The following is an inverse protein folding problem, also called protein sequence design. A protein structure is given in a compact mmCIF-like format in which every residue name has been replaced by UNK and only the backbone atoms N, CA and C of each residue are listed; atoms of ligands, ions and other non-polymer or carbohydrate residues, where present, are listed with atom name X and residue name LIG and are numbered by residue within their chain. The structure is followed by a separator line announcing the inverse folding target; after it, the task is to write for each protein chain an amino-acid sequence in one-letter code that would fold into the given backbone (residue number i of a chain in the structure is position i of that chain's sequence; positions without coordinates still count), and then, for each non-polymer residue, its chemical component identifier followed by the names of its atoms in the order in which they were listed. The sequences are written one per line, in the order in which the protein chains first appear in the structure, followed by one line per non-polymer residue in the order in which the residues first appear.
data_IF_003802901349
#
_entry.id   IF_003802901349
#
_cell.length_a   1.000
_cell.length_b   1.000
_cell.length_c   1.000
_cell.angle_alpha   90.00
_cell.angle_beta   90.00
_cell.angle_gamma   90.00
#
_symmetry.space_group_name_H-M   'P 1'
#
loop_
_entity.id
_entity.type
_entity.pdbx_description
1 polymer ?
#
# COMPACT_ATOMS: atom_id res chain seq x y z
N UNK A 1 16.94 7.69 7.85
CA UNK A 1 15.42 7.65 8.21
C UNK A 1 15.23 6.34 7.67
N UNK A 2 13.94 5.65 7.87
CA UNK A 2 13.12 5.18 7.61
C UNK A 2 11.68 5.18 7.57
N UNK A 3 10.80 5.10 6.70
CA UNK A 3 9.06 5.87 6.59
C UNK A 3 8.75 3.95 6.24
N UNK A 4 7.71 3.73 7.10
CA UNK A 4 6.73 2.42 6.73
C UNK A 4 5.75 3.10 5.89
N UNK A 5 5.09 2.71 5.02
CA UNK A 5 4.32 3.35 4.12
C UNK A 5 2.95 2.79 4.81
N UNK A 6 3.14 1.10 5.26
CA UNK A 6 1.92 0.10 5.49
C UNK A 6 2.01 -0.85 6.69
N UNK A 7 1.80 -0.09 7.58
CA UNK A 7 1.69 -0.91 8.79
C UNK A 7 -0.11 -0.97 9.57
N UNK A 8 0.13 -1.94 10.46
CA UNK A 8 -1.41 -2.29 10.90
C UNK A 8 -0.87 -2.58 12.24
N UNK A 9 -2.04 -1.68 13.31
CA UNK A 9 -2.76 -2.62 14.49
C UNK A 9 -4.17 -3.21 14.67
N UNK A 10 -4.47 -4.26 15.60
CA UNK A 10 -5.56 -4.49 15.51
C UNK A 10 -5.25 -6.15 15.87
N UNK A 11 -6.98 -6.66 15.83
CA UNK A 11 -6.83 -8.45 16.23
C UNK A 11 -6.61 -9.00 14.97
N UNK A 12 -5.84 -10.48 14.94
CA UNK A 12 -6.59 -11.06 13.72
C UNK A 12 -7.65 -12.16 14.02
N UNK A 13 -8.68 -12.00 13.05
CA UNK A 13 -10.04 -12.38 13.59
C UNK A 13 -9.57 -13.88 13.62
N UNK A 14 -8.86 -14.75 12.59
CA UNK A 14 -8.47 -16.07 12.76
C UNK A 14 -7.70 -16.64 13.33
N UNK A 15 -6.59 -15.89 14.05
CA UNK A 15 -5.97 -16.44 15.18
C UNK A 15 -5.76 -14.67 16.35
N UNK A 16 -6.70 -15.36 17.24
CA UNK A 16 -7.02 -13.98 18.43
C UNK A 16 -5.66 -13.94 19.50
N UNK A 17 -4.59 -14.82 19.47
CA UNK A 17 -2.92 -14.67 20.14
C UNK A 17 -2.28 -13.58 19.32
N UNK A 18 -2.51 -13.26 17.99
CA UNK A 18 -1.94 -12.54 17.08
C UNK A 18 -2.46 -11.16 17.69
N UNK A 19 -2.52 -10.19 18.33
CA UNK A 19 -2.85 -8.64 18.03
C UNK A 19 -1.75 -8.28 18.24
N UNK A 20 -2.03 -6.79 17.47
CA UNK A 20 -1.33 -5.59 17.53
C UNK A 20 -1.45 -4.40 18.06
N UNK A 21 -1.14 -4.33 19.47
CA UNK A 21 -1.44 -2.85 20.11
C UNK A 21 -0.89 -1.99 19.34
N UNK A 22 -0.70 -0.74 19.89
CA UNK A 22 0.17 0.38 19.45
C UNK A 22 1.40 0.28 20.28
N UNK A 23 1.70 -0.80 21.18
CA UNK A 23 2.69 -0.54 21.99
C UNK A 23 3.57 -1.70 21.40
N UNK A 24 3.10 -2.63 20.92
CA UNK A 24 3.76 -3.44 20.19
C UNK A 24 4.64 -3.22 18.67
N UNK A 25 3.49 -2.38 18.09
CA UNK A 25 3.67 -1.87 16.88
C UNK A 25 5.36 -0.61 17.41
N UNK A 26 5.28 0.13 18.09
CA UNK A 26 6.60 0.92 18.25
C UNK A 26 7.33 0.10 18.54
N UNK A 27 7.48 -1.35 19.45
CA UNK A 27 8.41 -2.41 19.77
C UNK A 27 9.21 -3.05 18.50
N UNK A 28 7.95 -3.16 17.36
CA UNK A 28 8.91 -3.71 15.61
C UNK A 28 9.20 -2.41 15.38
N UNK A 29 8.80 -1.07 15.50
CA UNK A 29 9.41 -0.12 14.37
C UNK A 29 11.18 0.03 15.39
N UNK A 30 11.67 0.08 16.69
CA UNK A 30 12.51 0.17 17.33
C UNK A 30 13.27 -1.00 16.41
N UNK A 31 13.15 -2.25 16.79
CA UNK A 31 13.74 -3.39 16.42
C UNK A 31 14.06 -3.61 15.20
N UNK A 32 13.57 -3.22 14.06
CA UNK A 32 13.31 -2.74 12.60
C UNK A 32 14.33 -1.13 12.35
N UNK A 33 14.67 -0.73 13.10
CA UNK A 33 14.77 0.63 12.86
C UNK A 33 13.83 1.61 12.21
N UNK A 34 13.19 1.59 12.41
CA UNK A 34 11.70 2.39 11.10
C UNK A 34 11.52 3.40 12.35
N UNK A 35 11.64 4.77 11.51
CA UNK A 35 11.66 5.73 12.43
C UNK A 35 10.00 6.60 12.90
N UNK A 36 9.11 5.82 10.93
CA UNK A 36 7.61 6.92 10.91
C UNK A 36 6.99 5.35 10.42
N UNK A 37 5.39 5.50 10.85
CA UNK A 37 4.80 3.94 9.88
C UNK A 37 3.56 4.70 10.12
N UNK A 38 3.31 4.61 8.59
CA UNK A 38 1.74 4.89 8.31
C UNK A 38 1.04 3.57 9.17
N UNK A 39 -0.15 3.97 9.71
CA UNK A 39 -1.09 3.00 10.19
C UNK A 39 -2.57 3.24 9.37
N UNK A 40 -2.57 1.88 8.61
CA UNK A 40 -3.76 1.59 8.25
C UNK A 40 -4.58 0.74 8.76
N UNK A 41 -6.25 1.40 8.66
CA UNK A 41 -7.64 0.46 9.24
C UNK A 41 -7.77 -0.30 7.85
N UNK A 42 -8.28 -1.62 8.24
CA UNK A 42 -9.01 -2.40 7.66
C UNK A 42 -10.77 -2.69 7.52
N UNK A 43 -11.21 -2.96 8.67
CA UNK A 43 -12.29 -3.20 9.31
C UNK A 43 -13.60 -1.93 8.66
N UNK A 44 -13.59 -1.10 8.14
CA UNK A 44 -14.71 -0.27 7.34
C UNK A 44 -15.27 -0.95 5.89
N UNK A 45 -14.47 -1.84 5.35
CA UNK A 45 -14.57 -3.02 4.39
C UNK A 45 -14.86 -4.46 4.66
N UNK A 46 -16.14 -5.04 3.97
CA UNK A 46 -16.46 -6.24 4.43
C UNK A 46 -15.04 -7.35 4.37
N UNK A 47 -14.51 -7.05 3.10
CA UNK A 47 -13.70 -7.96 2.98
C UNK A 47 -12.37 -7.56 3.89
N UNK A 48 -12.10 -6.22 4.64
CA UNK A 48 -10.70 -5.92 5.87
C UNK A 48 -11.64 -7.06 6.53
N UNK A 49 -12.55 -8.09 7.01
CA UNK A 49 -12.73 -8.71 8.39
C UNK A 49 -11.77 -9.33 8.72
N UNK A 50 -10.54 -9.80 8.11
CA UNK A 50 -8.79 -10.21 8.08
C UNK A 50 -8.89 -9.35 9.93
N UNK A 51 -8.23 -7.98 10.09
CA UNK A 51 -7.78 -7.48 10.99
C UNK A 51 -9.25 -6.22 11.25
N UNK A 52 -9.44 -6.99 12.56
CA UNK A 52 -10.05 -5.69 13.72
C UNK A 52 -9.65 -4.61 13.63
N UNK A 53 -9.59 -3.53 13.24
CA UNK A 53 -8.81 -2.44 13.01
C UNK A 53 -9.79 -1.55 12.32
N UNK A 54 -10.61 -0.55 12.87
CA UNK A 54 -11.07 1.48 12.29
C UNK A 54 -10.47 1.96 12.51
N UNK A 55 -11.38 3.24 11.25
CA UNK A 55 -10.14 4.68 11.60
C UNK A 55 -10.21 4.97 12.73
N UNK A 56 -10.87 5.32 13.74
CA UNK A 56 -10.92 5.49 14.96
C UNK A 56 -9.88 5.03 16.02
N UNK A 57 -9.61 3.54 15.79
CA UNK A 57 -8.72 2.71 16.56
C UNK A 57 -7.63 3.56 16.14
N UNK A 58 -7.21 3.30 14.85
CA UNK A 58 -5.72 4.33 13.94
C UNK A 58 -5.65 5.53 14.70
N UNK A 59 -6.49 6.31 14.64
CA UNK A 59 -6.64 7.68 14.91
C UNK A 59 -5.94 8.10 16.42
N UNK A 60 -6.55 7.26 16.96
CA UNK A 60 -6.83 7.05 19.08
C UNK A 60 -5.17 6.54 19.21
N UNK A 61 -4.69 5.24 18.46
CA UNK A 61 -3.21 4.70 18.78
C UNK A 61 -2.16 5.85 17.78
N UNK A 62 -2.68 6.18 17.10
CA UNK A 62 -1.54 7.48 16.33
C UNK A 62 -1.06 8.55 17.36
N UNK A 63 -2.16 9.16 17.80
CA UNK A 63 -2.26 10.45 18.42
C UNK A 63 -1.38 10.04 20.16
N UNK A 64 -1.20 9.20 20.29
CA UNK A 64 -0.57 8.99 21.60
C UNK A 64 1.30 8.28 21.16
N UNK A 65 1.48 8.64 19.82
CA UNK A 65 2.34 8.77 19.25
C UNK A 65 2.55 9.50 18.18
N UNK A 66 2.45 10.66 18.67
CA UNK A 66 2.48 11.84 16.94
C UNK A 66 3.81 11.57 16.01
N UNK A 67 5.10 11.61 16.74
CA UNK A 67 6.25 11.74 16.26
C UNK A 67 6.47 10.48 15.46
N UNK A 68 6.17 8.98 15.92
CA UNK A 68 6.34 7.98 15.41
C UNK A 68 5.47 7.61 14.25
N UNK A 69 3.78 7.68 14.35
CA UNK A 69 2.64 7.26 13.99
C UNK A 69 1.77 8.08 12.85
N UNK A 70 1.50 8.00 12.14
CA UNK A 70 0.88 8.60 10.68
C UNK A 70 -0.32 8.11 10.50
N UNK A 71 -1.46 8.95 10.88
CA UNK A 71 -2.70 7.38 10.84
C UNK A 71 -3.21 8.13 9.37
N UNK A 72 -3.93 6.66 8.79
CA UNK A 72 -4.90 6.90 7.39
C UNK A 72 -5.96 6.39 7.99
N UNK A 73 -6.98 6.69 7.02
CA UNK A 73 -8.63 6.35 7.51
C UNK A 73 -8.72 5.79 5.65
N UNK A 74 -9.78 4.97 6.57
CA UNK A 74 -10.82 4.04 4.92
C UNK A 74 -12.09 4.86 5.07
N UNK A 75 -12.44 4.70 4.14
CA UNK A 75 -14.17 4.85 3.79
C UNK A 75 -14.58 4.12 2.58
N UNK A 76 -15.38 3.39 2.38
CA UNK A 76 -16.07 2.06 2.02
C UNK A 76 -16.60 3.57 0.70
N UNK A 77 -16.12 3.26 -0.73
CA UNK A 77 -16.64 3.73 -1.81
C UNK A 77 -18.31 3.71 -2.31
N UNK A 78 -19.01 2.42 -1.19
CA UNK A 78 -20.16 1.98 -0.88
C UNK A 78 -21.06 2.52 -0.08
N UNK A 79 -20.72 3.31 0.70
CA UNK A 79 -21.36 4.64 1.83
C UNK A 79 -22.23 5.09 0.96
N UNK A 80 -23.75 5.23 1.52
CA UNK A 80 -24.69 5.66 0.66
C UNK A 80 -25.45 5.28 -0.25
N UNK A 81 -24.63 4.24 -0.91
CA UNK A 81 -24.58 3.12 -2.37
C UNK A 81 -25.16 4.59 -3.80
N UNK A 82 -24.59 5.28 -3.75
CA UNK A 82 -25.06 6.28 -4.80
C UNK A 82 -23.78 7.16 -5.41
N UNK A 83 -23.21 6.75 -6.48
CA UNK A 83 -22.21 7.04 -7.30
C UNK A 83 -22.02 8.66 -7.14
N UNK A 84 -23.07 9.61 -6.42
CA UNK A 84 -22.39 11.04 -6.66
C UNK A 84 -22.87 11.16 -4.93
N UNK A 85 -22.22 10.28 -4.51
CA UNK A 85 -22.20 10.55 -2.28
C UNK A 85 -21.37 11.42 -2.38
N UNK A 86 -21.60 12.52 -1.65
CA UNK A 86 -20.61 13.55 -0.98
C UNK A 86 -20.12 13.37 0.03
N UNK A 87 -18.50 12.88 0.34
CA UNK A 87 -17.58 12.43 1.04
C UNK A 87 -16.91 13.88 1.85
N UNK A 88 -17.26 15.00 0.80
CA UNK A 88 -16.47 16.15 1.46
C UNK A 88 -16.24 16.60 2.31
N UNK A 89 -17.33 16.26 3.92
CA UNK A 89 -17.47 16.09 5.42
C UNK A 89 -16.66 15.02 5.90
N UNK A 90 -16.32 14.03 5.37
CA UNK A 90 -15.73 12.69 5.75
C UNK A 90 -14.36 12.80 5.71
N UNK A 91 -13.57 13.51 4.88
CA UNK A 91 -12.34 13.83 4.18
C UNK A 91 -12.27 14.98 5.15
N UNK A 92 -13.14 16.21 4.76
CA UNK A 92 -12.67 16.84 5.78
C UNK A 92 -11.82 16.89 7.22
N UNK A 93 -13.30 15.85 7.68
CA UNK A 93 -13.11 15.14 9.46
C UNK A 93 -12.04 14.83 9.54
N UNK A 94 -11.63 13.67 8.62
CA UNK A 94 -10.37 12.61 8.50
C UNK A 94 -8.85 13.69 8.37
N UNK A 95 -8.66 14.34 7.48
CA UNK A 95 -7.79 15.17 6.76
C UNK A 95 -7.10 16.05 8.36
N UNK A 96 -8.40 16.99 9.17
CA UNK A 96 -8.21 17.75 10.37
C UNK A 96 -8.09 17.10 11.35
N UNK A 97 -7.89 15.65 11.79
CA UNK A 97 -7.53 14.74 12.64
C UNK A 97 -5.86 14.76 12.54
N UNK A 98 -5.78 14.86 11.54
CA UNK A 98 -3.82 14.33 10.38
C UNK A 98 -4.13 13.22 9.37
N UNK A 99 -4.78 12.47 9.13
CA UNK A 99 -5.32 11.49 8.34
C UNK A 99 -4.49 12.25 7.32
N UNK A 100 -3.41 11.05 6.45
CA UNK A 100 -2.33 11.71 5.32
C UNK A 100 -2.86 11.07 4.02
N UNK A 101 -3.64 9.58 4.29
CA UNK A 101 -3.95 8.74 3.27
C UNK A 101 -5.15 8.02 3.69
N UNK A 102 -5.85 7.73 2.61
CA UNK A 102 -6.68 6.98 2.29
C UNK A 102 -6.16 4.69 2.52
N UNK A 103 -6.79 4.59 3.04
CA UNK A 103 -6.18 2.92 3.01
C UNK A 103 -6.12 2.14 4.13
N UNK A 104 -5.81 0.72 3.79
CA UNK A 104 -6.33 0.07 3.13
C UNK A 104 -7.39 -0.42 1.76
N UNK A 105 -7.43 0.52 0.69
CA UNK A 105 -8.48 0.00 0.50
C UNK A 105 -8.84 -1.21 -0.70
N UNK A 106 -9.59 -2.19 0.03
CA UNK A 106 -9.68 -3.05 -0.46
C UNK A 106 -11.35 -3.70 -1.08
N UNK A 107 -12.08 -2.82 -1.20
CA UNK A 107 -13.56 -3.29 -1.16
C UNK A 107 -13.35 -4.41 -2.91
N UNK A 108 -14.33 -5.57 -2.96
CA UNK A 108 -14.37 -6.17 -4.00
C UNK A 108 -15.26 -5.18 -4.73
N UNK A 109 -14.84 -4.57 -5.43
CA UNK A 109 -15.22 -3.63 -7.05
C UNK A 109 -14.16 -3.20 -7.87
N UNK A 110 -14.86 -3.41 -9.13
CA UNK A 110 -14.27 -2.80 -10.00
C UNK A 110 -13.51 -1.70 -9.66
N UNK A 111 -12.22 -1.65 -10.04
CA UNK A 111 -11.41 -0.57 -10.14
C UNK A 111 -12.02 1.12 -10.71
N UNK A 112 -12.56 0.71 -11.71
CA UNK A 112 -13.52 1.98 -12.33
C UNK A 112 -15.11 1.87 -11.64
N UNK A 113 -15.17 0.89 -11.02
CA UNK A 113 -16.54 1.19 -10.30
C UNK A 113 -17.03 2.81 -10.24
N UNK A 114 -18.29 3.31 -10.50
CA UNK A 114 -18.65 4.71 -10.66
C UNK A 114 -18.67 4.77 -8.86
N UNK A 115 -18.85 4.27 -7.96
CA UNK A 115 -18.87 4.69 -6.58
C UNK A 115 -17.26 4.64 -6.63
N UNK A 116 -16.10 3.79 -6.96
CA UNK A 116 -14.82 3.89 -6.20
C UNK A 116 -14.48 5.11 -6.93
N UNK A 117 -15.02 5.57 -8.57
CA UNK A 117 -14.29 6.80 -8.85
C UNK A 117 -14.92 8.04 -8.50
N UNK A 118 -16.20 8.03 -7.85
CA UNK A 118 -16.57 9.55 -6.79
C UNK A 118 -15.65 9.24 -5.65
N UNK A 119 -15.50 8.25 -5.16
CA UNK A 119 -14.40 8.77 -3.88
C UNK A 119 -13.05 9.08 -4.32
N UNK A 120 -12.32 8.34 -5.35
CA UNK A 120 -11.33 8.92 -6.43
C UNK A 120 -10.96 10.27 -6.56
N UNK A 121 -11.80 10.76 -7.09
CA UNK A 121 -12.35 12.29 -6.96
C UNK A 121 -12.03 13.44 -6.75
N UNK A 122 -13.08 12.62 -5.30
CA UNK A 122 -12.94 13.46 -4.14
C UNK A 122 -11.62 13.14 -3.48
N UNK A 123 -10.79 12.46 -2.81
CA UNK A 123 -9.77 12.30 -2.27
C UNK A 123 -8.50 13.08 -3.03
N UNK A 124 -8.71 12.69 -4.45
CA UNK A 124 -7.88 13.75 -5.41
C UNK A 124 -7.60 15.57 -4.37
N UNK A 125 -9.22 15.83 -4.33
CA UNK A 125 -9.30 17.31 -4.12
C UNK A 125 -8.91 17.24 -2.65
N UNK A 126 -8.18 16.39 -2.00
CA UNK A 126 -8.25 16.85 -0.52
C UNK A 126 -6.62 16.08 -0.25
N UNK A 127 -5.82 16.39 -1.48
CA UNK A 127 -4.83 15.49 -1.51
C UNK A 127 -4.70 14.69 -1.00
N UNK A 128 -5.19 12.92 -0.42
CA UNK A 128 -5.22 11.88 0.35
C UNK A 128 -5.09 11.14 -1.01
N UNK A 129 -3.59 10.76 -0.89
CA UNK A 129 -3.31 9.54 -1.50
C UNK A 129 -3.80 8.64 -1.19
N UNK A 130 -4.62 7.08 -2.24
CA UNK A 130 -5.41 6.17 -2.06
C UNK A 130 -3.90 4.63 -2.11
N UNK A 131 -4.05 4.13 -1.02
CA UNK A 131 -3.11 2.80 -0.95
C UNK A 131 -4.07 1.76 -1.58
N UNK A 132 -4.31 1.21 -1.98
CA UNK A 132 -5.08 -0.05 -2.52
C UNK A 132 -4.34 -1.51 -2.52
N UNK A 133 -5.19 -2.57 -2.18
CA UNK A 133 -4.64 -3.84 -2.23
C UNK A 133 -5.50 -4.37 -3.39
N UNK A 134 -5.03 -5.21 -4.00
CA UNK A 134 -5.98 -6.22 -5.44
C UNK A 134 -4.96 -8.13 -5.09
N UNK A 135 -5.95 -8.88 -4.67
CA UNK A 135 -6.03 -10.07 -4.78
C UNK A 135 -7.31 -10.78 -5.62
N UNK A 136 -6.60 -11.61 -6.86
CA UNK A 136 -7.44 -12.09 -7.60
C UNK A 136 -7.58 -13.18 -6.95
N UNK A 137 -8.40 -14.55 -7.50
CA UNK A 137 -8.60 -15.97 -7.28
C UNK A 137 -9.71 -16.15 -6.08
N UNK A 138 -9.97 -17.58 -5.52
CA UNK A 138 -10.53 -17.73 -4.56
C UNK A 138 -10.49 -16.87 -3.06
N UNK A 139 -11.20 -16.61 -2.56
CA UNK A 139 -11.28 -15.74 -1.38
C UNK A 139 -10.29 -14.65 -1.30
N UNK A 140 -10.78 -13.86 -2.89
CA UNK A 140 -10.17 -12.96 -3.21
C UNK A 140 -10.92 -11.33 -2.44
N UNK A 141 -10.37 -10.22 -2.44
CA UNK A 141 -10.02 -9.10 -2.09
C UNK A 141 -9.85 -8.46 -2.59
N UNK A 142 -10.47 -6.64 -2.03
CA UNK A 142 -9.50 -5.79 -3.04
C UNK A 142 -9.85 -5.55 -4.15
N UNK A 143 -9.67 -4.28 -4.80
CA UNK A 143 -10.10 -4.21 -5.97
C UNK A 143 -10.03 -5.02 -7.38
N UNK A 144 -10.84 -4.96 -8.27
CA UNK A 144 -10.47 -6.26 -9.56
C UNK A 144 -10.33 -5.87 -10.75
N UNK A 145 -9.70 -6.07 -11.20
CA UNK A 145 -9.30 -5.91 -12.81
C UNK A 145 -8.70 -7.00 -13.73
N UNK A 146 -8.99 -6.85 -15.03
CA UNK A 146 -8.42 -7.93 -15.94
C UNK A 146 -6.86 -8.00 -15.85
N UNK A 147 -6.48 -8.70 -16.84
CA UNK A 147 -4.86 -8.87 -17.59
C UNK A 147 -4.58 -7.02 -18.11
N UNK A 148 -3.66 -7.17 -17.57
CA UNK A 148 -2.93 -5.47 -18.01
C UNK A 148 -3.57 -4.58 -17.54
N UNK A 149 -4.11 -4.62 -16.49
CA UNK A 149 -4.91 -3.73 -15.27
C UNK A 149 -5.37 -2.41 -16.46
N UNK A 150 -6.35 -2.95 -17.26
CA UNK A 150 -6.95 -1.81 -17.78
C UNK A 150 -7.86 -0.94 -17.03
N UNK A 151 -8.49 -1.57 -16.08
CA UNK A 151 -9.39 -0.80 -15.00
C UNK A 151 -8.74 0.53 -14.12
N UNK A 152 -7.43 -0.09 -13.83
CA UNK A 152 -6.78 0.89 -12.95
C UNK A 152 -6.57 1.93 -14.12
N UNK A 153 -5.56 1.83 -14.94
CA UNK A 153 -5.31 2.80 -16.25
C UNK A 153 -6.58 3.64 -16.55
N UNK A 154 -8.00 2.81 -16.39
CA UNK A 154 -9.08 4.19 -16.42
C UNK A 154 -9.20 4.80 -15.38
N UNK A 155 -8.87 4.25 -14.04
CA UNK A 155 -9.32 5.30 -12.67
C UNK A 155 -8.01 6.37 -13.19
N UNK A 156 -6.79 6.08 -13.37
CA UNK A 156 -5.81 6.98 -13.27
C UNK A 156 -5.74 7.79 -14.38
N UNK A 157 -6.67 7.82 -15.54
CA UNK A 157 -7.06 8.89 -16.42
C UNK A 157 -8.05 9.61 -15.53
N UNK A 158 -9.25 9.17 -15.56
CA UNK A 158 -10.31 9.83 -14.96
C UNK A 158 -10.17 10.71 -13.23
N UNK A 159 -8.94 10.43 -12.73
CA UNK A 159 -8.74 11.03 -11.55
C UNK A 159 -7.32 11.32 -11.44
N UNK A 160 -6.78 12.16 -12.29
CA UNK A 160 -5.49 12.45 -12.43
C UNK A 160 -4.73 13.42 -10.67
N UNK A 161 -6.02 13.95 -10.38
CA UNK A 161 -5.51 14.52 -8.97
C UNK A 161 -5.27 13.61 -7.83
N UNK A 162 -5.31 12.19 -8.00
CA UNK A 162 -5.89 11.12 -7.11
C UNK A 162 -4.39 10.73 -7.54
N UNK A 163 -3.49 10.41 -6.06
CA UNK A 163 -2.37 9.03 -6.34
C UNK A 163 -2.58 8.31 -5.96
N UNK A 164 -2.56 7.47 -6.62
CA UNK A 164 -2.92 5.78 -6.03
C UNK A 164 -1.41 5.02 -6.21
N UNK A 165 -1.44 4.39 -4.89
CA UNK A 165 -0.58 3.82 -4.25
C UNK A 165 -0.40 2.05 -4.52
N UNK A 166 0.07 1.32 -5.38
CA UNK A 166 -0.37 -0.14 -5.70
C UNK A 166 0.48 -0.96 -4.92
N UNK A 167 -0.63 -1.99 -4.08
CA UNK A 167 -0.33 -3.26 -3.27
C UNK A 167 -0.78 -4.63 -3.39
N UNK A 168 -0.76 -5.52 -3.35
CA UNK A 168 -1.11 -6.76 -3.55
C UNK A 168 -0.68 -7.63 -4.30
N UNK A 169 -0.90 -8.94 -3.97
CA UNK A 169 -0.41 -10.43 -5.40
C UNK A 169 -0.55 -9.92 -6.51
N UNK A 170 -1.85 -9.41 -7.12
CA UNK A 170 -2.12 -9.32 -8.19
C UNK A 170 -1.61 -8.33 -8.91
N UNK A 171 -1.63 -6.92 -8.04
CA UNK A 171 -0.70 -6.18 -8.49
C UNK A 171 0.65 -6.09 -8.90
N UNK A 172 1.27 -6.45 -7.90
CA UNK A 172 2.93 -6.89 -8.03
C UNK A 172 3.24 -8.37 -9.14
N UNK A 173 2.04 -9.26 -9.38
CA UNK A 173 2.26 -10.10 -10.39
C UNK A 173 2.05 -9.65 -11.82
N UNK A 174 1.46 -8.91 -11.93
CA UNK A 174 1.50 -7.71 -13.32
C UNK A 174 2.41 -7.18 -13.52
N UNK A 175 3.64 -7.04 -12.87
CA UNK A 175 4.92 -6.58 -13.10
C UNK A 175 5.66 -7.28 -14.34
N UNK A 176 5.33 -8.31 -14.82
CA UNK A 176 5.46 -9.31 -15.57
C UNK A 176 4.59 -9.86 -16.89
N UNK A 177 4.69 -9.59 -18.01
CA UNK A 177 2.74 -9.71 -19.33
C UNK A 177 2.56 -10.99 -18.72
N UNK A 178 3.42 -12.11 -18.95
CA UNK A 178 2.96 -13.26 -18.78
C UNK A 178 3.02 -14.29 -17.37
N UNK A 179 2.03 -13.57 -16.74
CA UNK A 179 2.05 -14.54 -15.67
C UNK A 179 0.48 -15.27 -15.68
N UNK A 180 0.57 -16.43 -15.60
CA UNK A 180 -0.60 -17.96 -15.40
C UNK A 180 -1.75 -17.64 -14.52
N UNK A 181 -2.75 -17.71 -15.07
CA UNK A 181 -3.77 -17.79 -13.99
C UNK A 181 -3.75 -18.00 -12.47
N UNK A 182 -3.68 -18.78 -12.49
CA UNK A 182 -3.01 -19.78 -11.17
C UNK A 182 -2.35 -18.90 -9.80
N UNK A 183 -1.54 -18.26 -10.84
CA UNK A 183 -0.23 -17.39 -10.26
C UNK A 183 -0.63 -15.90 -9.65
N UNK A 184 -1.42 -15.40 -11.04
CA UNK A 184 -1.86 -14.11 -11.05
C UNK A 184 -2.24 -13.33 -8.94
N UNK A 185 -2.48 -14.40 -8.53
CA UNK A 185 -3.04 -13.89 -6.99
C UNK A 185 -2.14 -14.47 -5.93
N UNK A 186 -0.74 -14.74 -6.64
CA UNK A 186 0.07 -15.47 -5.70
C UNK A 186 1.48 -14.83 -5.58
N UNK A 187 2.36 -15.49 -5.73
CA UNK A 187 3.55 -14.94 -5.36
C UNK A 187 4.52 -15.39 -6.58
N UNK A 188 4.36 -15.34 -8.16
CA UNK A 188 4.83 -15.78 -9.17
C UNK A 188 6.71 -15.87 -9.33
N UNK A 189 7.15 -17.68 -9.58
CA UNK A 189 8.37 -17.70 -9.60
C UNK A 189 8.88 -17.08 -11.17
N UNK A 190 10.32 -17.25 -11.11
CA UNK A 190 11.19 -17.36 -12.29
C UNK A 190 11.15 -15.80 -12.77
N UNK A 191 12.34 -15.57 -14.15
CA UNK A 191 12.36 -14.27 -14.81
C UNK A 191 11.26 -13.54 -15.29
N UNK A 192 11.51 -12.09 -15.05
CA UNK A 192 10.34 -10.98 -15.34
C UNK A 192 10.67 -10.59 -16.25
N UNK A 193 9.60 -10.78 -17.52
CA UNK A 193 9.46 -10.21 -18.71
C UNK A 193 9.38 -8.55 -18.50
N UNK A 194 10.34 -8.24 -20.15
CA UNK A 194 9.49 -6.74 -20.35
C UNK A 194 8.03 -6.69 -20.71
N UNK A 195 7.05 -5.76 -20.75
CA UNK A 195 6.08 -5.35 -21.43
C UNK A 195 4.65 -5.64 -19.88
N UNK A 196 5.22 -5.83 -18.55
CA UNK A 196 4.51 -5.95 -17.85
C UNK A 196 3.20 -4.25 -17.48
N UNK A 197 2.34 -4.49 -16.95
CA UNK A 197 1.21 -3.67 -16.96
C UNK A 197 1.78 -2.93 -15.70
N UNK A 198 2.18 -2.78 -14.82
CA UNK A 198 2.87 -2.57 -13.68
C UNK A 198 3.69 -1.33 -13.71
N UNK A 199 5.09 -1.31 -14.37
CA UNK A 199 6.06 -0.85 -15.02
C UNK A 199 5.51 -0.09 -16.38
N UNK A 200 4.84 -0.25 -17.06
CA UNK A 200 4.05 0.48 -18.25
C UNK A 200 2.99 1.54 -17.92
N UNK A 201 2.26 1.20 -16.65
CA UNK A 201 1.41 2.19 -15.94
C UNK A 201 2.03 3.15 -15.64
N UNK A 202 3.27 2.73 -14.32
CA UNK A 202 4.08 4.09 -14.07
C UNK A 202 5.00 5.18 -14.90
N UNK A 203 5.43 4.37 -15.92
CA UNK A 203 5.99 5.25 -16.50
C UNK A 203 5.50 6.16 -17.47
N UNK A 204 3.50 5.81 -18.10
CA UNK A 204 2.87 6.47 -18.19
C UNK A 204 1.80 7.52 -17.56
N UNK A 205 1.64 7.33 -16.19
CA UNK A 205 0.91 7.91 -15.36
C UNK A 205 1.55 8.93 -13.96
N UNK A 206 1.76 9.63 -13.97
CA UNK A 206 2.60 10.27 -12.42
C UNK A 206 1.82 9.93 -11.52
N UNK A 207 0.80 9.60 -11.58
CA UNK A 207 0.32 9.39 -10.19
C UNK A 207 -0.15 8.10 -9.53
N UNK A 208 0.46 7.37 -10.41
CA UNK A 208 0.54 5.61 -10.17
C UNK A 208 1.98 5.48 -9.49
N UNK A 209 2.31 5.03 -8.03
CA UNK A 209 2.79 5.13 -7.32
C UNK A 209 2.91 3.00 -6.69
N UNK A 210 3.98 2.83 -5.76
CA UNK A 210 3.94 1.92 -5.17
C UNK A 210 4.46 0.96 -3.92
N UNK A 211 3.99 0.34 -3.66
CA UNK A 211 4.57 0.13 -1.84
C UNK A 211 5.37 -1.33 -1.98
N UNK A 212 6.28 -0.95 -1.93
CA UNK A 212 7.03 -2.43 -1.59
C UNK A 212 6.83 -3.21 -0.66
N UNK A 213 6.05 -3.04 0.03
CA UNK A 213 5.63 -4.47 1.33
C UNK A 213 4.99 -5.61 0.75
N UNK A 214 4.78 -6.06 1.79
CA UNK A 214 4.30 -7.80 1.95
C UNK A 214 5.45 -8.89 1.17
N UNK A 215 4.99 -9.98 1.61
CA UNK A 215 5.44 -10.68 0.47
C UNK A 215 5.24 -10.43 -1.09
N UNK A 216 4.38 -9.92 -1.35
CA UNK A 216 3.90 -10.02 -2.94
C UNK A 216 5.15 -8.30 -3.40
N UNK A 217 5.11 -7.45 -2.88
CA UNK A 217 6.52 -6.51 -2.99
C UNK A 217 7.89 -7.05 -2.91
N UNK A 218 7.87 -7.56 -1.87
CA UNK A 218 8.95 -8.17 -1.79
C UNK A 218 9.41 -9.37 -3.12
N UNK A 219 8.41 -10.23 -3.58
CA UNK A 219 8.65 -11.37 -4.54
C UNK A 219 8.62 -10.50 -6.06
N UNK A 220 8.47 -9.65 -6.47
CA UNK A 220 8.04 -8.53 -7.21
C UNK A 220 9.79 -8.05 -7.73
N UNK A 221 9.94 -7.79 -6.19
CA UNK A 221 11.45 -7.19 -6.41
C UNK A 221 12.54 -8.27 -6.72
N UNK A 222 12.77 -9.32 -6.06
CA UNK A 222 13.31 -10.23 -5.51
C UNK A 222 13.24 -11.22 -6.21
N UNK A 223 12.49 -11.74 -6.83
CA UNK A 223 12.57 -12.88 -7.88
C UNK A 223 13.16 -13.19 -8.96
N UNK A 224 13.38 -11.89 -9.79
CA UNK A 224 14.55 -11.56 -10.64
C UNK A 224 15.68 -10.68 -10.28
N UNK A 225 16.55 -10.24 -9.90
CA UNK A 225 17.59 -9.62 -9.01
C UNK A 225 17.83 -8.25 -10.38
N UNK A 226 18.08 -8.82 -11.05
CA UNK A 226 18.42 -8.18 -12.12
C UNK A 226 17.34 -6.88 -12.56
N UNK A 227 16.15 -7.53 -12.89
CA UNK A 227 15.41 -6.56 -13.00
C UNK A 227 14.86 -5.46 -11.80
N UNK A 228 14.72 -6.70 -10.55
CA UNK A 228 14.62 -5.67 -9.84
C UNK A 228 15.39 -4.57 -9.21
N UNK A 229 16.52 -4.87 -9.62
CA UNK A 229 17.56 -3.76 -9.52
C UNK A 229 17.32 -1.96 -10.34
N UNK A 230 16.34 -2.84 -11.46
CA UNK A 230 16.67 -1.64 -13.20
C UNK A 230 15.37 -1.00 -12.10
N UNK A 231 14.40 -2.01 -12.05
CA UNK A 231 12.74 -1.44 -11.66
C UNK A 231 12.80 -0.03 -10.21
N UNK A 232 13.81 -0.54 -9.11
CA UNK A 232 14.04 0.20 -8.57
C UNK A 232 14.61 1.02 -9.01
N UNK A 233 15.81 1.27 -9.69
CA UNK A 233 16.50 2.65 -9.86
C UNK A 233 15.58 3.67 -10.85
N UNK A 234 14.65 3.03 -11.67
CA UNK A 234 13.98 3.45 -12.57
C UNK A 234 13.05 4.08 -12.19
N UNK A 235 12.10 3.57 -11.60
CA UNK A 235 11.00 3.82 -10.54
C UNK A 235 10.96 4.75 -9.25
N UNK A 236 12.27 4.96 -8.57
CA UNK A 236 13.05 5.72 -7.44
C UNK A 236 12.22 6.39 -7.25
N UNK A 237 11.23 7.65 -7.69
CA UNK A 237 11.16 8.66 -7.43
C UNK A 237 9.00 8.49 -6.77
N UNK A 238 9.13 7.10 -7.75
CA UNK A 238 7.36 6.88 -7.43
C UNK A 238 7.36 5.44 -6.34
N UNK A 239 8.18 4.88 -5.65
CA UNK A 239 8.18 3.45 -4.85
C UNK A 239 8.15 4.15 -3.41
N UNK A 240 7.96 3.36 -2.32
CA UNK A 240 7.64 3.62 -1.07
C UNK A 240 7.67 2.62 -0.53
N UNK A 241 9.09 2.77 0.47
CA UNK A 241 8.78 1.63 1.63
C UNK A 241 7.92 1.29 2.75
N UNK A 242 7.58 -0.18 2.75
CA UNK A 242 6.39 -0.33 3.30
C UNK A 242 6.64 -1.86 4.10
N UNK A 243 6.31 -2.15 4.92
CA UNK A 243 6.45 -3.62 6.11
C UNK A 243 5.01 -4.48 5.41
N UNK A 244 3.72 -3.95 5.79
CA UNK A 244 2.63 -4.68 5.71
C UNK A 244 2.62 -5.46 6.94
N UNK A 245 3.08 -5.15 8.25
CA UNK A 245 3.28 -5.89 9.45
C UNK A 245 2.00 -5.86 10.56
N UNK A 246 1.09 -6.63 10.63
CA UNK A 246 0.13 -7.43 11.29
C UNK A 246 0.10 -8.42 12.17
N UNK A 247 0.78 -8.54 12.54
CA UNK A 247 1.18 -10.11 13.21
C UNK A 247 2.22 -9.17 14.50
N UNK A 248 1.86 -9.65 15.60
CA UNK A 248 2.57 -9.78 16.96
C UNK A 248 4.19 -10.38 16.58
N UNK A 249 3.65 -11.74 16.47
CA UNK A 249 5.08 -12.38 16.11
C UNK A 249 6.36 -12.11 14.97
N UNK A 250 5.75 -10.90 14.24
CA UNK A 250 6.92 -10.45 13.34
C UNK A 250 8.08 -10.16 14.35
N UNK A 251 7.46 -9.57 15.64
CA UNK A 251 8.59 -8.70 16.30
C UNK A 251 10.15 -9.58 16.31
N UNK A 252 9.64 -10.99 16.10
CA UNK A 252 11.11 -11.88 16.27
C UNK A 252 12.05 -12.17 15.38
N UNK A 253 11.69 -11.55 14.38
CA UNK A 253 12.00 -11.78 12.79
C UNK A 253 12.07 -10.42 11.98
N UNK A 254 13.73 -10.65 11.61
CA UNK A 254 13.52 -9.46 10.31
C UNK A 254 12.50 -9.29 8.88
N UNK A 255 11.77 -9.24 8.66
CA UNK A 255 11.01 -9.34 7.73
C UNK A 255 11.62 -8.84 6.18
N UNK A 256 11.53 -10.08 5.18
CA UNK A 256 12.48 -9.85 4.41
C UNK A 256 12.64 -9.02 3.39
N UNK A 257 11.97 -7.77 3.31
CA UNK A 257 11.57 -6.53 3.03
C UNK A 257 12.91 -5.40 3.48
N UNK A 258 12.72 -5.62 4.99
CA UNK A 258 13.14 -4.27 5.87
C UNK A 258 14.87 -5.32 5.72
N UNK A 259 14.97 -6.87 5.23
CA UNK A 259 16.54 -7.46 5.44
C UNK A 259 16.83 -6.66 3.83
N UNK A 260 16.36 -6.53 2.85
CA UNK A 260 16.27 -6.44 1.61
C UNK A 260 16.93 -5.30 1.16
N UNK A 261 16.39 -3.82 1.89
CA UNK A 261 16.56 -2.58 1.91
C UNK A 261 17.85 -2.38 2.73
N UNK A 262 18.17 -3.35 3.80
CA UNK A 262 19.48 -3.40 4.44
C UNK A 262 20.59 -3.45 3.98
N UNK A 263 20.38 -5.06 3.10
CA UNK A 263 21.69 -4.99 2.11
C UNK A 263 21.72 -4.26 1.01
N UNK A 264 20.54 -3.66 0.31
CA UNK A 264 21.04 -2.68 -0.57
C UNK A 264 21.88 -1.41 -0.29
N UNK A 265 21.50 -0.95 1.03
CA UNK A 265 22.58 0.18 1.43
C UNK A 265 23.39 -0.58 1.79
N UNK A 266 23.93 -1.62 2.17
CA UNK A 266 25.07 -2.52 2.84
C UNK A 266 25.96 -2.21 1.51
N UNK A 267 25.10 -3.18 0.64
CA UNK A 267 25.72 -3.55 -0.39
C UNK A 267 26.20 -2.97 -1.87
N UNK A 268 25.52 -1.43 -1.72
CA UNK A 268 25.88 0.04 -2.71
C UNK A 268 25.18 -0.31 -4.03
N UNK A 269 24.37 -1.64 -4.17
CA UNK A 269 23.89 -2.37 -5.39
C UNK A 269 22.86 -1.25 -6.17
N UNK A 270 22.07 0.20 -5.09
CA UNK A 270 21.42 0.85 -5.72
C UNK A 270 22.23 2.42 -5.42
N UNK A 271 21.80 3.68 -6.01
CA UNK A 271 22.05 4.53 -5.77
C UNK A 271 22.20 5.11 -3.74
N UNK A 272 22.73 6.00 -3.35
CA UNK A 272 22.33 6.03 -1.88
C UNK A 272 20.82 7.00 -2.18
N UNK A 273 21.12 8.07 -3.10
CA UNK A 273 20.06 8.70 -3.53
C UNK A 273 18.73 8.33 -3.75
N UNK A 274 18.35 7.06 -4.23
CA UNK A 274 17.83 6.28 -4.88
C UNK A 274 17.06 5.57 -3.65
N UNK A 275 17.38 4.92 -2.97
CA UNK A 275 17.42 4.54 -1.28
C UNK A 275 16.94 5.18 -0.62
N UNK A 276 17.27 6.35 -0.36
CA UNK A 276 16.71 7.63 0.55
C UNK A 276 15.52 7.87 -0.15
N UNK A 277 15.44 8.09 -1.26
CA UNK A 277 14.24 7.90 -1.82
C UNK A 277 12.86 7.46 -1.01
N UNK A 278 12.92 5.65 -1.69
CA UNK A 278 12.50 4.64 -1.59
C UNK A 278 12.00 4.90 -0.29
N UNK A 279 13.11 4.99 0.68
CA UNK A 279 13.34 5.08 2.31
C UNK A 279 12.31 5.46 2.94
N UNK A 280 12.01 7.20 2.41
CA UNK A 280 11.89 8.51 3.37
C UNK A 280 11.65 9.30 2.62
N UNK A 281 12.36 9.68 1.25
CA UNK A 281 11.82 11.44 0.78
C UNK A 281 10.95 11.16 0.30
N UNK A 282 10.34 10.30 -0.70
CA UNK A 282 9.10 10.14 -1.47
C UNK A 282 7.99 10.15 -0.21
N UNK A 283 7.78 9.36 0.56
CA UNK A 283 6.34 9.21 1.87
C UNK A 283 6.66 10.98 2.36
N UNK A 284 7.67 11.40 2.65
CA UNK A 284 7.48 12.98 2.99
C UNK A 284 7.25 14.07 2.34
N UNK A 285 7.44 13.57 0.89
CA UNK A 285 6.98 14.34 0.16
C UNK A 285 5.69 14.63 -0.12
N UNK A 286 5.18 13.07 -0.47
CA UNK A 286 3.96 12.42 -0.39
C UNK A 286 2.85 13.22 0.70
N UNK A 287 2.91 12.75 1.42
CA UNK A 287 1.98 12.82 3.03
C UNK A 287 2.09 14.33 3.34
N UNK A 288 3.27 14.75 3.01
CA UNK A 288 3.56 16.39 3.58
C UNK A 288 3.64 16.43 4.63
N UNK A 289 5.18 15.99 5.35
CA UNK A 289 5.12 15.71 6.67
C UNK A 289 6.69 15.97 6.99
#
# INVERSE_FOLDING_TARGET
MLIDIHGHIGRILSDRQEFVDVTNLIAKMDAWGIDKTCVLPLSEHPEGAYLECNTEDVINACSRYPDRLIPFCLIDPRYGNHPGMDFTHLLEEYRARGCKGIGEMLPKLNFDDPLALNLYRQAGKFYLPILFDMKDGPYSYGLCDDYGLPRLEHALQECPETIFIGHGPTFWAEISPDIPADQRAGYPGGSIRDGGAVPRLMRQYPNLWADTSAGSGYNGLTRDPAFGLAFLDEFQDKLLFGTDSCRRSDIHQITPIVAFFRELHQTRRLSKEAIEKIAWKNSMRLLGI
#
